data_IF_762781459908
#
_entry.id   IF_762781459908
#
_cell.length_a   1.000
_cell.length_b   1.000
_cell.length_c   1.000
_cell.angle_alpha   90.00
_cell.angle_beta   90.00
_cell.angle_gamma   90.00
#
_symmetry.space_group_name_H-M   'P 1'
#
loop_
_entity.id
_entity.type
_entity.pdbx_description
1 polymer ?
#
# COMPACT_ATOMS: atom_id res chain seq x y z
N UNK A 1 10.44 20.46 18.18
CA UNK A 1 10.72 19.42 17.50
C UNK A 1 10.31 18.35 16.97
N UNK A 2 8.84 17.82 16.26
CA UNK A 2 8.04 16.61 16.06
C UNK A 2 9.21 15.67 15.22
N UNK A 3 9.46 14.73 16.34
CA UNK A 3 10.34 13.17 15.49
C UNK A 3 9.48 13.19 14.25
N UNK A 4 9.99 12.99 13.02
CA UNK A 4 8.82 12.90 11.81
C UNK A 4 9.08 11.21 12.15
N UNK A 5 8.51 10.49 12.60
CA UNK A 5 8.48 9.23 12.59
C UNK A 5 8.41 8.45 11.57
N UNK A 6 10.12 7.83 10.69
CA UNK A 6 9.65 7.42 9.85
C UNK A 6 9.06 5.83 9.48
N UNK A 7 8.14 6.20 9.60
CA UNK A 7 6.65 4.78 9.69
C UNK A 7 7.15 3.67 9.01
N UNK A 8 8.35 3.61 7.05
CA UNK A 8 8.83 2.79 6.53
C UNK A 8 9.83 2.32 7.35
N UNK A 9 10.52 3.17 7.79
CA UNK A 9 11.29 2.34 8.56
C UNK A 9 11.55 1.33 10.09
N UNK A 10 10.48 2.13 10.55
CA UNK A 10 9.49 1.39 11.70
C UNK A 10 9.10 0.03 11.43
N UNK A 11 8.35 0.06 10.20
CA UNK A 11 7.76 -1.19 9.90
C UNK A 11 8.81 -2.26 9.48
N UNK A 12 9.86 -1.81 8.56
CA UNK A 12 10.92 -2.63 8.02
C UNK A 12 11.60 -3.24 8.99
N UNK A 13 12.30 -2.36 10.26
CA UNK A 13 12.68 -2.57 11.24
C UNK A 13 11.93 -3.95 12.40
N UNK A 14 10.87 -3.62 12.50
CA UNK A 14 9.85 -4.35 13.36
C UNK A 14 9.40 -5.74 12.23
N UNK A 15 9.62 -5.61 10.94
CA UNK A 15 8.94 -6.66 9.90
C UNK A 15 10.18 -7.78 10.55
N UNK A 16 11.63 -7.47 10.24
CA UNK A 16 12.59 -8.55 9.93
C UNK A 16 12.73 -8.92 11.44
N UNK A 17 12.26 -8.54 12.37
CA UNK A 17 12.33 -9.57 13.88
C UNK A 17 11.57 -10.62 14.12
N UNK A 18 10.27 -10.26 13.09
CA UNK A 18 9.04 -10.88 13.15
C UNK A 18 9.31 -12.51 12.56
N UNK A 19 9.55 -13.86 13.70
CA UNK A 19 9.85 -15.11 12.89
C UNK A 19 10.76 -15.19 12.03
N UNK A 20 12.07 -14.83 12.56
CA UNK A 20 12.86 -15.05 11.55
C UNK A 20 13.81 -16.40 10.84
N UNK A 21 13.14 -17.18 11.40
CA UNK A 21 13.21 -18.12 10.20
C UNK A 21 12.32 -18.81 8.94
N UNK A 22 11.50 -18.11 9.24
CA UNK A 22 10.17 -17.91 8.44
C UNK A 22 10.50 -17.09 7.60
N UNK A 23 10.50 -17.58 5.88
CA UNK A 23 10.52 -16.61 4.28
C UNK A 23 10.25 -15.43 4.54
N UNK A 24 10.42 -14.82 4.18
CA UNK A 24 9.87 -12.72 4.48
C UNK A 24 8.57 -12.88 3.77
N UNK A 25 8.68 -13.48 2.31
CA UNK A 25 7.24 -13.91 1.48
C UNK A 25 5.86 -13.53 2.07
N UNK A 26 6.37 -14.96 2.83
CA UNK A 26 5.60 -15.63 3.85
C UNK A 26 4.79 -14.65 4.75
N UNK A 27 6.02 -14.10 5.72
CA UNK A 27 5.35 -13.11 6.39
C UNK A 27 4.63 -11.69 6.20
N UNK A 28 5.21 -11.49 5.27
CA UNK A 28 4.07 -10.72 4.61
C UNK A 28 3.18 -10.79 4.46
N UNK A 29 2.74 -11.80 3.46
CA UNK A 29 1.29 -12.54 3.10
C UNK A 29 0.45 -12.82 4.38
N UNK A 30 0.96 -12.81 5.55
CA UNK A 30 0.47 -13.43 6.55
C UNK A 30 0.18 -12.38 7.58
N UNK A 31 0.77 -11.24 7.31
CA UNK A 31 0.98 -9.93 7.68
C UNK A 31 -0.54 -9.43 6.96
N UNK A 32 -0.53 -9.52 5.88
CA UNK A 32 -1.61 -8.48 4.75
C UNK A 32 -3.04 -9.22 4.78
N UNK A 33 -3.05 -10.58 5.20
CA UNK A 33 -3.88 -12.07 5.18
C UNK A 33 -4.88 -11.36 6.83
N UNK A 34 -3.95 -11.15 7.92
CA UNK A 34 -4.28 -11.18 9.11
C UNK A 34 -4.98 -9.69 9.24
N UNK A 35 -4.42 -8.90 8.39
CA UNK A 35 -5.03 -7.42 8.48
C UNK A 35 -6.27 -6.98 7.51
N UNK A 36 -6.34 -7.78 6.42
CA UNK A 36 -7.58 -7.59 5.79
C UNK A 36 -8.74 -8.67 6.89
N UNK A 37 -8.32 -9.65 7.27
CA UNK A 37 -9.55 -10.39 7.80
C UNK A 37 -9.86 -8.94 8.89
N UNK A 38 -9.27 -8.60 9.73
CA UNK A 38 -9.48 -8.61 10.98
C UNK A 38 -10.54 -6.81 10.62
N UNK A 39 -9.50 -6.46 9.18
CA UNK A 39 -10.77 -4.94 8.73
C UNK A 39 -12.12 -5.54 8.37
N UNK A 40 -11.83 -6.45 8.00
CA UNK A 40 -13.73 -7.35 7.11
C UNK A 40 -14.28 -7.87 8.06
N UNK A 41 -13.38 -8.40 9.30
CA UNK A 41 -14.40 -8.76 10.54
C UNK A 41 -15.23 -8.12 11.72
N UNK A 42 -14.48 -6.74 11.39
CA UNK A 42 -14.91 -5.63 11.75
C UNK A 42 -16.12 -4.87 11.47
N UNK A 43 -16.55 -4.83 9.99
CA UNK A 43 -17.55 -4.87 9.05
C UNK A 43 -18.43 -5.78 9.33
N UNK A 44 -18.15 -7.01 8.82
CA UNK A 44 -19.19 -8.03 9.03
C UNK A 44 -18.33 -9.54 9.41
N UNK A 45 -18.69 -9.70 10.64
CA UNK A 45 -18.28 -10.99 11.01
C UNK A 45 -18.37 -12.16 10.37
N UNK A 46 -17.12 -12.75 10.46
CA UNK A 46 -17.50 -14.73 9.47
C UNK A 46 -16.74 -15.47 10.23
N UNK A 47 -17.17 -16.48 10.78
CA UNK A 47 -16.37 -17.76 11.03
C UNK A 47 -15.31 -18.12 10.07
N UNK A 48 -15.81 -18.32 9.25
CA UNK A 48 -14.70 -18.74 7.92
C UNK A 48 -13.70 -17.73 8.03
N UNK A 49 -13.67 -16.60 7.97
CA UNK A 49 -12.29 -15.65 8.31
C UNK A 49 -11.76 -15.85 9.50
N UNK A 50 -12.11 -15.68 10.43
CA UNK A 50 -12.10 -16.06 12.00
C UNK A 50 -11.20 -17.22 12.21
N UNK A 51 -11.42 -18.15 11.59
CA UNK A 51 -10.82 -19.85 11.47
C UNK A 51 -9.36 -19.12 10.60
N UNK A 52 -9.21 -18.68 9.54
CA UNK A 52 -8.21 -18.41 8.67
C UNK A 52 -7.05 -17.62 9.16
N UNK A 53 -7.70 -16.74 10.10
CA UNK A 53 -7.01 -15.94 11.25
C UNK A 53 -6.26 -16.50 11.80
N UNK A 54 -7.55 -17.08 12.66
CA UNK A 54 -6.62 -18.15 13.89
C UNK A 54 -5.47 -18.73 13.35
N UNK A 55 -5.49 -19.86 12.54
CA UNK A 55 -5.16 -20.95 11.93
C UNK A 55 -3.41 -20.19 11.24
N UNK A 56 -3.29 -18.53 10.46
CA UNK A 56 -2.36 -18.03 10.34
C UNK A 56 -1.91 -17.73 12.09
N UNK A 57 -2.24 -16.85 12.77
CA UNK A 57 -1.65 -16.63 14.27
C UNK A 57 -1.01 -17.71 15.20
N UNK A 58 -2.05 -18.95 14.69
CA UNK A 58 -1.03 -20.12 15.51
C UNK A 58 -0.10 -20.38 15.13
N UNK A 59 1.09 -19.96 13.95
CA UNK A 59 1.90 -20.19 13.50
C UNK A 59 2.88 -19.46 13.85
N UNK A 60 2.68 -17.97 14.94
CA UNK A 60 3.49 -17.19 14.76
C UNK A 60 3.56 -17.13 16.68
N UNK A 61 4.90 -16.74 17.17
CA UNK A 61 5.08 -16.40 18.74
C UNK A 61 3.54 -15.38 19.32
N UNK A 62 3.24 -14.87 20.81
CA UNK A 62 2.57 -14.39 20.95
C UNK A 62 3.46 -12.79 21.09
N UNK A 63 4.52 -12.43 20.60
CA UNK A 63 5.15 -11.49 20.72
C UNK A 63 5.03 -10.83 19.19
N UNK A 64 5.33 -11.56 18.11
CA UNK A 64 5.57 -11.51 17.01
C UNK A 64 4.19 -11.25 16.46
N UNK A 65 3.12 -11.92 17.20
CA UNK A 65 2.07 -11.33 16.67
C UNK A 65 1.58 -10.15 16.76
N UNK A 66 1.80 -9.70 18.47
CA UNK A 66 1.74 -7.90 18.76
C UNK A 66 2.56 -7.74 17.73
N UNK A 67 3.82 -7.88 17.36
CA UNK A 67 4.38 -6.91 16.46
C UNK A 67 3.74 -6.71 14.78
N UNK A 68 3.02 -7.81 14.50
CA UNK A 68 2.16 -7.61 13.42
C UNK A 68 1.16 -6.51 13.52
N UNK A 69 0.75 -6.15 14.73
CA UNK A 69 -0.72 -5.65 14.98
C UNK A 69 -0.28 -4.31 14.83
N UNK A 70 1.55 -4.12 15.41
CA UNK A 70 1.90 -2.71 15.30
C UNK A 70 2.67 -2.92 13.84
N UNK A 71 2.81 -3.58 13.24
CA UNK A 71 2.94 -2.82 11.52
C UNK A 71 1.92 -2.65 10.96
N UNK A 72 0.68 -2.70 11.23
CA UNK A 72 -0.63 -2.10 10.95
C UNK A 72 -0.60 -0.56 11.25
N UNK A 73 -0.50 -0.56 12.43
CA UNK A 73 -0.34 0.84 13.02
C UNK A 73 0.60 1.54 12.29
N UNK A 74 1.72 1.05 11.89
CA UNK A 74 2.67 1.61 10.78
C UNK A 74 1.63 2.31 9.42
N UNK A 75 1.67 1.36 9.39
CA UNK A 75 0.73 1.16 7.61
C UNK A 75 -0.38 1.99 7.83
N UNK A 76 -1.36 2.41 8.95
CA UNK A 76 -2.42 3.65 8.91
C UNK A 76 -1.55 4.61 9.04
N UNK A 77 -1.14 4.99 10.08
CA UNK A 77 0.23 5.83 10.45
C UNK A 77 1.05 7.24 8.92
N UNK A 78 1.70 5.79 8.61
CA UNK A 78 1.85 5.93 7.26
C UNK A 78 0.95 6.55 5.67
N UNK A 79 -0.38 6.13 6.06
CA UNK A 79 -1.15 6.65 4.66
C UNK A 79 -1.93 7.56 4.95
N UNK A 80 -2.46 8.12 6.82
CA UNK A 80 -2.98 9.09 7.37
C UNK A 80 -1.78 10.42 6.86
N UNK A 81 -0.55 10.23 7.16
CA UNK A 81 0.19 11.48 7.03
C UNK A 81 0.38 11.66 5.58
N UNK A 82 0.12 11.04 4.55
CA UNK A 82 0.20 10.86 2.66
C UNK A 82 -0.23 9.86 2.07
N UNK A 83 -1.66 10.21 1.33
CA UNK A 83 -1.42 9.35 0.32
C UNK A 83 -0.80 8.99 -0.36
N UNK A 84 -0.19 7.54 -0.26
CA UNK A 84 0.52 6.80 -0.69
C UNK A 84 0.47 5.30 -0.95
N UNK A 85 1.36 4.87 -1.96
CA UNK A 85 1.00 3.18 -2.38
C UNK A 85 2.46 2.50 -1.41
N UNK A 86 1.84 3.24 0.21
CA UNK A 86 2.63 2.32 1.49
C UNK A 86 3.63 1.28 0.80
N UNK A 87 2.40 0.17 1.01
CA UNK A 87 2.76 -1.13 1.16
C UNK A 87 3.29 -1.69 0.02
N UNK A 88 2.69 -0.75 -1.39
CA UNK A 88 4.02 -1.49 -2.25
C UNK A 88 5.48 -0.51 -2.19
N UNK A 89 5.47 0.06 -1.57
CA UNK A 89 7.00 0.97 -1.21
C UNK A 89 7.27 -0.40 -0.32
N UNK A 90 6.79 -0.43 0.33
CA UNK A 90 7.61 -1.68 1.51
C UNK A 90 8.08 -3.20 1.05
N UNK A 91 6.82 -3.47 -0.06
CA UNK A 91 7.47 -4.85 -0.59
C UNK A 91 8.54 -4.38 -1.79
N UNK A 92 8.65 -3.54 -2.28
CA UNK A 92 10.29 -3.37 -2.83
C UNK A 92 11.17 -2.89 -2.28
N UNK A 93 11.35 -1.91 -0.74
CA UNK A 93 12.28 -2.20 0.24
C UNK A 93 12.70 -3.49 0.49
N UNK A 94 12.00 -4.19 0.95
CA UNK A 94 11.87 -5.31 1.56
C UNK A 94 12.71 -6.35 0.22
N UNK A 95 13.09 -6.67 -0.80
CA UNK A 95 12.91 -6.93 -1.99
C UNK A 95 12.23 -8.61 -2.00
N UNK A 96 11.11 -8.60 -1.97
CA UNK A 96 10.36 -9.60 -1.82
C UNK A 96 9.49 -10.23 -3.27
N UNK A 97 10.43 -9.25 -4.17
CA UNK A 97 9.81 -9.99 -5.56
C UNK A 97 10.60 -10.70 -5.81
N UNK A 98 9.91 -11.91 -6.49
CA UNK A 98 10.58 -13.19 -7.02
C UNK A 98 11.68 -12.92 -8.09
N UNK A 99 13.07 -12.71 -8.27
CA UNK A 99 13.57 -12.26 -9.11
C UNK A 99 14.09 -13.62 -10.29
N UNK A 100 13.58 -14.77 -10.12
CA UNK A 100 13.31 -15.92 -10.55
C UNK A 100 12.27 -15.91 -11.46
N UNK A 101 11.62 -15.48 -11.07
CA UNK A 101 10.42 -15.26 -12.32
C UNK A 101 9.95 -14.45 -12.93
N UNK A 102 11.14 -13.39 -12.93
CA UNK A 102 11.54 -12.12 -13.84
C UNK A 102 10.79 -11.09 -13.04
N UNK A 103 9.94 -10.99 -11.83
CA UNK A 103 8.89 -9.92 -11.34
C UNK A 103 9.89 -8.45 -10.78
N UNK A 104 10.01 -7.45 -11.89
CA UNK A 104 10.64 -6.18 -12.37
C UNK A 104 9.09 -4.82 -11.15
N UNK A 105 10.03 -4.25 -10.66
CA UNK A 105 9.11 -2.94 -9.79
C UNK A 105 9.85 -2.09 -10.55
N UNK A 106 9.02 -1.13 -11.29
CA UNK A 106 9.31 0.10 -11.63
C UNK A 106 9.37 0.92 -10.47
N UNK A 107 9.78 1.90 -10.28
CA UNK A 107 10.41 3.10 -9.06
C UNK A 107 9.40 3.91 -9.23
N UNK A 108 8.91 4.52 -7.94
CA UNK A 108 7.81 5.14 -8.17
C UNK A 108 7.78 6.94 -8.62
N UNK A 109 9.37 7.36 -8.72
CA UNK A 109 9.65 8.21 -9.51
C UNK A 109 9.71 8.22 -11.05
N UNK A 110 10.12 6.96 -11.40
CA UNK A 110 10.30 6.54 -12.97
C UNK A 110 8.78 6.49 -13.32
N UNK A 111 7.57 5.85 -12.89
CA UNK A 111 6.46 5.93 -13.10
C UNK A 111 6.14 6.95 -13.01
N UNK A 112 5.90 7.91 -11.77
CA UNK A 112 5.35 9.29 -11.99
C UNK A 112 5.90 10.07 -13.31
N UNK A 113 7.49 9.94 -13.84
CA UNK A 113 7.39 10.57 -14.93
C UNK A 113 7.28 9.83 -16.07
N UNK A 114 6.87 9.03 -16.44
CA UNK A 114 6.09 8.42 -16.93
C UNK A 114 4.43 8.51 -17.56
N UNK A 115 3.81 8.30 -16.59
CA UNK A 115 2.35 9.17 -15.95
C UNK A 115 2.42 10.50 -16.40
N UNK A 116 3.26 10.84 -16.44
CA UNK A 116 3.30 12.42 -16.63
C UNK A 116 3.35 12.49 -18.29
N UNK A 117 4.49 11.93 -18.63
CA UNK A 117 4.82 12.21 -20.22
C UNK A 117 3.44 11.35 -20.92
N UNK A 118 3.38 10.08 -20.39
CA UNK A 118 2.34 10.00 -21.44
C UNK A 118 0.50 10.71 -21.32
N UNK A 119 0.32 11.07 -20.02
CA UNK A 119 -1.12 12.17 -20.17
C UNK A 119 -1.11 13.55 -20.08
N UNK A 120 0.75 14.14 -20.06
CA UNK A 120 0.85 15.73 -20.00
C UNK A 120 0.22 16.84 -19.17
N UNK A 121 -0.99 17.60 -19.55
CA UNK A 121 -1.72 18.25 -18.48
C UNK A 121 -3.12 17.70 -18.72
N UNK A 122 -3.64 16.98 -17.38
CA UNK A 122 -4.78 16.46 -17.09
C UNK A 122 -5.91 17.23 -17.24
N UNK A 123 -5.91 18.31 -17.02
CA UNK A 123 -6.74 19.63 -17.27
C UNK A 123 -7.53 19.68 -18.43
N UNK A 124 -6.63 19.12 -19.70
CA UNK A 124 -7.11 19.53 -20.94
C UNK A 124 -7.49 18.22 -21.62
N UNK A 125 -7.01 16.90 -20.87
CA UNK A 125 -7.49 15.99 -21.55
C UNK A 125 -9.20 15.96 -20.80
N UNK A 126 -9.69 16.54 -19.42
CA UNK A 126 -10.38 16.38 -18.63
C UNK A 126 -11.62 17.18 -19.44
N UNK A 127 -11.43 18.45 -20.15
CA UNK A 127 -11.96 19.34 -20.00
C UNK A 127 -13.17 19.47 -20.82
N UNK A 128 -13.16 18.36 -21.80
CA UNK A 128 -14.97 17.75 -22.38
C UNK A 128 -15.47 16.35 -22.21
N UNK A 129 -14.85 15.63 -21.16
CA UNK A 129 -14.76 14.49 -21.19
C UNK A 129 -15.04 13.99 -19.71
N UNK A 130 -15.58 13.14 -19.13
CA UNK A 130 -16.06 12.98 -17.54
C UNK A 130 -15.10 11.38 -17.80
N UNK A 131 -14.71 11.04 -18.41
CA UNK A 131 -13.24 9.72 -18.12
C UNK A 131 -12.57 10.09 -19.27
N UNK A 132 -11.22 9.30 -18.85
CA UNK A 132 -10.18 8.96 -20.64
C UNK A 132 -10.29 7.59 -20.48
N UNK A 133 -9.66 7.10 -21.45
CA UNK A 133 -9.09 5.17 -22.06
C UNK A 133 -7.95 5.39 -21.69
N UNK A 134 -7.37 4.76 -20.77
CA UNK A 134 -5.97 4.63 -20.99
C UNK A 134 -5.28 2.83 -20.79
N UNK A 135 -4.49 2.45 -21.48
CA UNK A 135 -3.93 1.27 -21.85
C UNK A 135 -2.26 1.42 -21.55
N UNK A 136 -1.96 0.29 -20.76
CA UNK A 136 -0.86 0.10 -20.08
C UNK A 136 -0.68 -1.47 -20.47
N UNK A 137 0.08 -1.93 -21.86
CA UNK A 137 0.12 -3.12 -22.23
C UNK A 137 0.84 -3.98 -21.03
N UNK A 138 2.10 -3.77 -20.72
CA UNK A 138 3.01 -3.84 -19.68
C UNK A 138 2.86 -3.73 -17.90
N UNK A 139 1.81 -3.37 -18.03
CA UNK A 139 0.89 -2.54 -16.39
C UNK A 139 2.01 -3.65 -15.03
N UNK A 140 2.16 -4.60 -15.15
CA UNK A 140 2.99 -5.44 -13.80
C UNK A 140 2.14 -5.50 -12.73
N UNK A 141 2.14 -4.65 -11.58
CA UNK A 141 1.78 -4.11 -10.76
C UNK A 141 1.31 -3.02 -10.61
N UNK A 142 1.00 -2.48 -11.97
CA UNK A 142 -0.13 -1.01 -12.19
C UNK A 142 0.23 0.26 -11.49
N UNK A 143 1.32 0.07 -11.47
CA UNK A 143 1.87 1.60 -10.84
C UNK A 143 1.73 2.72 -11.47
N UNK A 144 2.43 2.63 -12.97
CA UNK A 144 1.26 3.90 -14.14
C UNK A 144 0.57 4.34 -13.77
N UNK A 145 -0.45 3.53 -13.77
CA UNK A 145 -2.19 3.35 -13.38
C UNK A 145 -2.27 4.33 -11.91
N UNK A 146 -1.46 3.83 -10.86
CA UNK A 146 -1.27 4.46 -9.30
C UNK A 146 -0.97 5.83 -9.99
N UNK A 147 -0.02 6.58 -10.73
CA UNK A 147 0.49 7.85 -10.75
C UNK A 147 -0.43 8.53 -11.63
N UNK A 148 -1.23 8.00 -12.41
CA UNK A 148 -1.96 8.95 -12.96
C UNK A 148 -2.67 10.23 -12.20
N UNK A 149 -2.77 11.59 -12.33
CA UNK A 149 -3.59 12.10 -12.17
C UNK A 149 -4.93 11.96 -12.09
N UNK A 150 -5.12 10.88 -12.35
CA UNK A 150 -7.18 11.01 -12.13
C UNK A 150 -7.35 10.94 -10.97
N UNK A 151 -6.29 10.20 -9.59
CA UNK A 151 -6.34 10.00 -8.88
C UNK A 151 -6.26 11.11 -8.17
N UNK A 152 -5.73 12.58 -8.43
CA UNK A 152 -5.89 13.97 -7.89
C UNK A 152 -7.12 14.46 -8.30
N UNK A 153 -7.91 14.20 -9.13
CA UNK A 153 -9.33 15.05 -8.86
C UNK A 153 -9.81 14.35 -7.64
N UNK A 154 -10.12 13.36 -7.27
CA UNK A 154 -10.80 12.93 -6.17
C UNK A 154 -10.14 13.38 -4.69
N UNK A 155 -8.65 14.56 -4.92
CA UNK A 155 -8.67 15.38 -3.61
C UNK A 155 -10.20 16.75 -3.41
N UNK A 156 -10.89 16.38 -2.57
CA UNK A 156 -11.92 17.45 -2.82
C UNK A 156 -11.42 19.31 -2.72
N UNK A 157 -11.69 19.50 -3.80
CA UNK A 157 -11.02 21.25 -3.89
C UNK A 157 -11.03 21.94 -2.05
N UNK A 158 -9.87 22.40 -1.67
CA UNK A 158 -9.76 23.38 -0.75
C UNK A 158 -11.52 23.87 -0.79
N UNK A 159 -12.13 23.91 0.50
CA UNK A 159 -13.37 24.60 0.93
C UNK A 159 -12.85 26.38 0.39
N UNK A 160 -12.94 27.01 -0.42
CA UNK A 160 -13.40 28.05 -1.18
C UNK A 160 -14.26 29.00 0.45
N UNK A 161 -13.93 29.03 1.74
CA UNK A 161 -14.81 29.74 2.52
C UNK A 161 -15.71 30.80 1.78
N UNK A 162 -17.41 30.55 1.85
CA UNK A 162 -18.13 31.65 1.30
C UNK A 162 -17.54 32.68 2.17
N UNK A 163 -17.08 33.73 2.01
CA UNK A 163 -17.40 34.84 2.69
C UNK A 163 -18.33 35.23 2.08
N UNK A 164 -18.65 36.47 3.92
CA UNK A 164 -20.17 37.68 3.49
C UNK A 164 -19.96 38.38 2.43
#
# INVERSE_FOLDING_TARGET
MSVRIDNEKEFISLFNSIARGTRRLQVFTDFISCSVIAIQNGLQFCDKREKKYMAIVARYKKEDVSSMVRLLACVVNGLEGKPCDFLGRIYMLLELGDKVKDQYFTPWSVALMMAQMQLGRPEELFRDKPFITFAEPACGAARICLCTPAGRLFSPPPYVGIGD
#
